data_IF_576664606197
#
_entry.id   IF_576664606197
#
_cell.length_a   1.000
_cell.length_b   1.000
_cell.length_c   1.000
_cell.angle_alpha   90.00
_cell.angle_beta   90.00
_cell.angle_gamma   90.00
#
_symmetry.space_group_name_H-M   'P 1'
#
loop_
_entity.id
_entity.type
_entity.pdbx_description
1 polymer ?
#
# COMPACT_ATOMS: atom_id res chain seq x y z
N UNK A 1 -9.13 -8.71 -8.73
CA UNK A 1 -10.82 -8.27 -8.77
C UNK A 1 -10.87 -7.44 -9.79
N UNK A 2 -10.29 -6.18 -9.61
CA UNK A 2 -10.30 -4.97 -10.53
C UNK A 2 -9.95 -5.71 -12.68
N UNK A 3 -8.84 -6.40 -11.99
CA UNK A 3 -9.00 -6.94 -13.86
C UNK A 3 -9.47 -7.72 -14.09
N UNK A 4 -10.93 -8.72 -13.15
CA UNK A 4 -11.58 -9.32 -13.64
C UNK A 4 -13.15 -8.37 -14.12
N UNK A 5 -13.47 -7.64 -13.41
CA UNK A 5 -14.38 -7.00 -13.56
C UNK A 5 -14.48 -5.99 -15.09
N UNK A 6 -13.00 -5.65 -15.30
CA UNK A 6 -12.72 -5.03 -16.63
C UNK A 6 -12.90 -3.26 -16.28
N UNK A 7 -13.39 -2.68 -17.11
CA UNK A 7 -13.76 -1.08 -17.55
C UNK A 7 -15.06 -0.18 -16.27
N UNK A 8 -15.51 -1.38 -16.18
CA UNK A 8 -17.45 -1.82 -15.70
C UNK A 8 -16.89 -1.05 -14.14
N UNK A 9 -15.75 -2.07 -13.90
CA UNK A 9 -15.19 -1.63 -12.13
C UNK A 9 -14.65 0.10 -12.25
N UNK A 10 -14.10 0.80 -13.04
CA UNK A 10 -13.62 1.95 -13.22
C UNK A 10 -14.68 2.96 -13.30
N UNK A 11 -16.02 2.53 -14.10
CA UNK A 11 -16.84 3.47 -13.88
C UNK A 11 -18.15 3.51 -12.73
N UNK A 12 -18.26 2.44 -12.47
CA UNK A 12 -19.86 2.10 -11.68
C UNK A 12 -19.67 2.65 -10.42
N UNK A 13 -20.57 3.21 -9.44
CA UNK A 13 -20.92 3.60 -8.47
C UNK A 13 -20.89 2.72 -7.09
N UNK A 14 -20.87 1.01 -7.60
CA UNK A 14 -21.28 -0.11 -6.86
C UNK A 14 -20.65 -0.24 -5.47
N UNK A 15 -21.05 -0.33 -4.59
CA UNK A 15 -20.73 -1.56 -3.27
C UNK A 15 -19.16 -0.64 -2.67
N UNK A 16 -18.59 0.50 -3.01
CA UNK A 16 -17.88 1.17 -2.15
C UNK A 16 -16.27 0.73 -2.87
N UNK A 17 -16.28 -0.83 -3.72
CA UNK A 17 -14.75 -1.10 -4.07
C UNK A 17 -13.61 -0.41 -4.73
N UNK A 18 -14.09 0.82 -5.04
CA UNK A 18 -13.71 1.74 -5.55
C UNK A 18 -12.35 2.55 -4.69
N UNK A 19 -13.28 2.67 -3.30
CA UNK A 19 -12.48 3.24 -2.11
C UNK A 19 -11.77 2.39 -1.57
N UNK A 20 -12.25 1.03 -1.25
CA UNK A 20 -11.70 -0.03 -0.71
C UNK A 20 -9.93 -0.46 -1.47
N UNK A 21 -10.30 -0.54 -2.94
CA UNK A 21 -8.80 -0.23 -3.69
C UNK A 21 -8.02 0.59 -3.21
N UNK A 22 -8.34 1.87 -3.61
CA UNK A 22 -7.74 3.16 -3.22
C UNK A 22 -7.43 3.10 -1.10
N UNK A 23 -8.39 2.63 -0.93
CA UNK A 23 -7.50 2.51 0.62
C UNK A 23 -6.43 1.47 1.08
N UNK A 24 -6.61 0.42 0.75
CA UNK A 24 -6.22 -0.83 0.32
C UNK A 24 -4.85 -0.37 -0.35
N UNK A 25 -4.06 0.85 -1.19
CA UNK A 25 -3.59 1.33 -1.26
C UNK A 25 -2.68 2.56 -0.66
N UNK A 26 -3.47 3.32 -0.11
CA UNK A 26 -3.13 4.01 0.93
C UNK A 26 -2.98 3.52 1.78
N UNK A 27 -3.22 2.15 2.39
CA UNK A 27 -3.08 1.69 4.36
C UNK A 27 -0.99 1.49 3.39
N UNK A 28 -0.52 1.23 2.62
CA UNK A 28 0.57 0.70 2.20
C UNK A 28 1.53 2.35 2.17
N UNK A 29 1.23 3.29 2.20
CA UNK A 29 2.04 4.63 2.66
C UNK A 29 2.06 5.19 3.26
N UNK A 30 0.58 5.08 3.92
CA UNK A 30 0.52 5.26 6.10
C UNK A 30 1.42 4.80 6.55
N UNK A 31 1.59 5.62 7.34
CA UNK A 31 2.34 5.21 8.77
C UNK A 31 3.73 4.49 7.90
N UNK A 32 4.52 5.07 7.07
CA UNK A 32 5.77 4.70 6.27
C UNK A 32 5.95 3.81 5.38
N UNK A 33 6.13 3.97 4.09
CA UNK A 33 6.23 3.29 2.94
C UNK A 33 6.90 1.56 3.63
N UNK A 34 6.66 0.41 2.78
CA UNK A 34 7.46 -0.36 3.08
C UNK A 34 9.35 -0.25 3.31
N UNK A 35 9.23 0.61 2.21
CA UNK A 35 11.05 0.78 2.42
C UNK A 35 11.06 1.69 3.70
N UNK A 36 10.90 2.17 4.08
CA UNK A 36 10.94 3.01 5.24
C UNK A 36 10.89 2.30 5.98
N UNK A 37 9.49 1.42 6.52
CA UNK A 37 9.41 0.48 7.26
C UNK A 37 10.44 -0.86 7.78
N UNK A 38 10.84 -1.39 6.70
CA UNK A 38 12.40 -1.53 6.49
C UNK A 38 13.69 -1.57 6.73
N UNK A 39 13.82 -0.01 6.56
CA UNK A 39 14.93 0.40 6.90
C UNK A 39 14.91 0.93 8.82
N UNK A 40 13.95 0.90 9.16
CA UNK A 40 14.12 1.68 10.44
C UNK A 40 14.24 0.11 11.13
N UNK A 41 13.10 -1.23 10.36
CA UNK A 41 13.91 -2.60 11.24
C UNK A 41 15.48 -2.57 10.92
N UNK A 42 15.87 -2.89 9.71
CA UNK A 42 17.04 -2.28 9.87
C UNK A 42 18.04 -2.01 10.65
N UNK A 43 17.76 -0.73 10.70
CA UNK A 43 18.68 -0.12 12.00
C UNK A 43 18.10 -0.26 13.26
N UNK A 44 16.99 0.12 13.55
CA UNK A 44 16.88 0.29 14.81
C UNK A 44 16.16 -1.02 15.94
N UNK A 45 16.24 -2.49 15.44
CA UNK A 45 15.78 -4.01 15.38
C UNK A 45 17.19 -4.33 15.25
N UNK A 46 17.38 -4.74 13.83
CA UNK A 46 18.67 -5.76 13.54
C UNK A 46 20.06 -5.20 13.49
N UNK A 47 20.05 -3.77 14.18
CA UNK A 47 21.50 -2.78 13.93
C UNK A 47 22.30 -3.21 13.36
N UNK A 48 21.55 -2.85 12.02
CA UNK A 48 22.74 -3.04 10.63
C UNK A 48 22.93 -1.19 10.71
N UNK A 49 24.16 -1.15 9.72
CA UNK A 49 24.40 0.39 9.40
C UNK A 49 23.51 1.08 8.78
N UNK A 50 23.53 2.11 8.69
CA UNK A 50 22.36 3.05 7.69
C UNK A 50 22.83 3.02 6.37
N UNK A 51 22.26 2.90 5.30
CA UNK A 51 22.31 3.15 3.96
C UNK A 51 22.37 4.54 3.54
N UNK A 52 23.75 4.47 3.43
CA UNK A 52 24.22 5.95 3.00
C UNK A 52 23.86 6.39 1.77
#
# INVERSE_FOLDING_TARGET
AMDIAGPAAQVGDGDGWKYQFLRSRANTIEAGTSEVLRNILAERVLGLPRSR
#
